data_IF_269052260329
#
_entry.id   IF_269052260329
#
_cell.length_a   1.000
_cell.length_b   1.000
_cell.length_c   1.000
_cell.angle_alpha   90.00
_cell.angle_beta   90.00
_cell.angle_gamma   90.00
#
_symmetry.space_group_name_H-M   'P 1'
#
loop_
_entity.id
_entity.type
_entity.pdbx_description
1 polymer ?
#
# COMPACT_ATOMS: atom_id res chain seq x y z
N UNK A 1 15.69 41.42 14.47
CA UNK A 1 15.21 40.55 12.97
C UNK A 1 15.11 39.21 12.94
N UNK A 2 14.16 38.66 13.06
CA UNK A 2 14.25 36.97 13.46
C UNK A 2 14.47 36.07 12.24
N UNK A 3 15.09 35.47 12.24
CA UNK A 3 15.93 34.48 11.40
C UNK A 3 14.91 33.43 10.45
N UNK A 4 14.33 33.99 9.79
CA UNK A 4 13.47 32.93 9.41
C UNK A 4 14.18 31.80 8.65
N UNK A 5 13.63 30.60 9.31
CA UNK A 5 14.12 29.22 9.49
C UNK A 5 13.79 28.76 8.08
N UNK A 6 14.63 28.48 6.81
CA UNK A 6 14.21 27.81 5.52
C UNK A 6 13.38 26.75 5.95
N UNK A 7 11.98 27.03 5.13
CA UNK A 7 11.23 26.60 5.15
C UNK A 7 11.51 24.75 4.59
N UNK A 8 11.98 23.74 5.65
CA UNK A 8 12.33 22.48 5.21
C UNK A 8 11.67 21.74 3.84
N UNK A 9 12.45 21.48 3.28
CA UNK A 9 11.80 21.26 1.93
C UNK A 9 11.08 19.75 1.94
N UNK A 10 9.88 19.85 2.26
CA UNK A 10 8.89 18.38 2.59
C UNK A 10 8.66 17.89 1.32
N UNK A 11 9.72 16.52 0.91
CA UNK A 11 9.69 15.94 0.11
C UNK A 11 7.77 15.28 0.21
N UNK A 12 6.94 15.58 -1.09
CA UNK A 12 5.70 14.94 -1.22
C UNK A 12 5.56 13.51 -0.39
N UNK A 13 4.85 12.82 0.22
CA UNK A 13 4.84 11.15 0.43
C UNK A 13 4.10 11.28 -0.86
N UNK A 14 4.63 9.89 -2.06
CA UNK A 14 4.24 9.87 -2.67
C UNK A 14 4.31 7.95 -2.87
N UNK A 15 2.98 7.78 -3.32
CA UNK A 15 2.04 6.11 -3.34
C UNK A 15 2.16 5.89 -4.44
N UNK A 16 3.02 4.78 -5.27
CA UNK A 16 2.55 4.49 -6.91
C UNK A 16 1.79 3.06 -6.48
N UNK A 17 0.59 2.86 -6.96
CA UNK A 17 -0.44 1.99 -6.90
C UNK A 17 -0.07 1.18 -8.23
N UNK A 18 0.03 0.11 -8.63
CA UNK A 18 -0.34 -0.74 -9.63
C UNK A 18 -0.96 -2.18 -9.20
N UNK A 19 -2.30 -2.32 -10.36
CA UNK A 19 -2.91 -3.18 -10.06
C UNK A 19 -2.94 -3.98 -12.07
N UNK A 20 -3.24 -5.00 -11.90
CA UNK A 20 -3.54 -6.15 -12.74
C UNK A 20 -4.62 -6.80 -12.65
N UNK A 21 -5.64 -6.74 -13.53
CA UNK A 21 -6.74 -7.86 -12.98
C UNK A 21 -7.13 -8.94 -14.62
N UNK A 22 -7.72 -9.71 -14.33
CA UNK A 22 -8.36 -10.68 -15.52
C UNK A 22 -9.55 -10.97 -14.73
N UNK A 23 -10.63 -10.67 -15.57
CA UNK A 23 -11.95 -11.15 -15.49
C UNK A 23 -12.55 -11.82 -16.76
N UNK A 24 -13.21 -13.17 -16.20
CA UNK A 24 -13.65 -13.89 -17.02
C UNK A 24 -15.07 -14.26 -16.10
N UNK A 25 -15.92 -14.01 -17.55
CA UNK A 25 -17.52 -14.06 -17.02
C UNK A 25 -18.27 -15.30 -17.94
N UNK A 26 -18.63 -16.21 -17.45
CA UNK A 26 -20.15 -17.00 -18.17
C UNK A 26 -20.99 -17.12 -17.70
N UNK A 27 -22.28 -18.03 -18.06
CA UNK A 27 -23.29 -18.13 -17.66
C UNK A 27 -23.33 -19.44 -16.37
N UNK A 28 -21.94 -19.44 -16.64
CA UNK A 28 -21.56 -20.88 -15.56
C UNK A 28 -20.95 -20.72 -14.77
N UNK A 29 -20.04 -20.40 -14.62
CA UNK A 29 -18.37 -19.96 -14.13
C UNK A 29 -18.74 -18.19 -14.26
N UNK A 30 -18.42 -17.80 -13.19
CA UNK A 30 -17.39 -16.13 -13.16
C UNK A 30 -15.94 -16.66 -12.62
N UNK A 31 -14.82 -15.99 -12.50
CA UNK A 31 -13.36 -15.77 -12.22
C UNK A 31 -12.77 -14.73 -12.27
N UNK A 32 -12.45 -14.40 -11.13
CA UNK A 32 -11.56 -12.64 -11.07
C UNK A 32 -10.44 -13.24 -10.56
N UNK A 33 -8.94 -12.41 -11.23
CA UNK A 33 -8.04 -12.66 -10.33
C UNK A 33 -7.09 -11.14 -10.69
N UNK A 34 -6.59 -10.49 -9.43
CA UNK A 34 -6.14 -9.37 -9.75
C UNK A 34 -4.32 -9.12 -8.86
N UNK A 35 -4.08 -9.03 -9.46
CA UNK A 35 -2.14 -8.50 -8.47
C UNK A 35 -2.88 -7.18 -8.68
N UNK A 36 -2.04 -6.74 -6.98
CA UNK A 36 -2.01 -5.35 -6.75
C UNK A 36 -0.40 -5.52 -6.30
N UNK A 37 0.14 -4.19 -6.67
CA UNK A 37 1.51 -3.68 -5.74
C UNK A 37 0.81 -2.32 -5.28
N UNK A 38 1.31 -1.60 -4.11
CA UNK A 38 1.35 -0.61 -3.32
C UNK A 38 2.75 -0.41 -2.87
N UNK A 39 3.80 0.97 -2.77
CA UNK A 39 4.98 1.23 -2.94
C UNK A 39 4.63 2.31 -2.35
N UNK A 40 4.57 3.18 -0.91
CA UNK A 40 4.49 4.00 -0.38
C UNK A 40 5.87 4.49 -0.16
N UNK A 41 6.22 5.83 -0.20
CA UNK A 41 7.56 6.65 -0.69
C UNK A 41 7.02 7.95 0.08
N UNK A 42 8.60 8.21 1.60
CA UNK A 42 8.51 9.26 2.05
C UNK A 42 7.15 9.49 3.03
N UNK A 43 6.58 8.56 3.96
CA UNK A 43 5.95 8.59 5.12
C UNK A 43 6.30 9.30 6.10
N UNK A 44 5.65 10.42 5.62
CA UNK A 44 6.62 11.59 6.71
C UNK A 44 6.08 11.30 8.24
N UNK A 45 6.79 10.70 8.75
CA UNK A 45 6.70 11.06 10.47
C UNK A 45 7.74 12.48 11.08
N UNK A 46 7.21 12.68 11.80
CA UNK A 46 7.88 13.79 12.34
C UNK A 46 8.13 13.10 13.44
N UNK A 47 9.56 13.43 13.52
CA UNK A 47 10.46 13.38 14.89
C UNK A 47 11.09 14.59 15.23
N UNK A 48 10.34 14.72 16.65
CA UNK A 48 11.09 16.18 17.42
C UNK A 48 12.39 15.76 17.88
N UNK A 49 13.29 15.89 18.09
CA UNK A 49 14.58 16.55 18.49
C UNK A 49 14.57 16.57 19.92
N UNK A 50 14.83 15.90 21.50
CA UNK A 50 13.96 16.39 22.16
C UNK A 50 15.71 17.28 23.33
N UNK A 51 16.51 17.16 22.03
CA UNK A 51 17.85 18.35 22.59
C UNK A 51 17.54 19.17 22.02
N UNK A 52 17.15 19.85 21.10
CA UNK A 52 17.35 20.88 19.54
C UNK A 52 15.62 21.78 19.75
N UNK A 53 14.78 20.96 20.42
CA UNK A 53 13.40 21.38 20.01
C UNK A 53 12.72 21.40 18.84
N UNK A 54 13.98 21.09 17.94
CA UNK A 54 13.35 21.37 16.04
C UNK A 54 12.30 19.87 15.99
N UNK A 55 11.41 20.31 15.30
CA UNK A 55 11.10 18.74 14.60
C UNK A 55 11.40 18.58 12.84
N UNK A 56 11.92 17.59 12.68
CA UNK A 56 12.84 17.50 11.65
C UNK A 56 12.07 16.52 10.77
N UNK A 57 11.23 16.86 9.37
CA UNK A 57 10.37 15.49 8.96
C UNK A 57 11.66 14.74 8.41
N UNK A 58 11.58 13.52 9.09
CA UNK A 58 12.41 12.10 8.54
C UNK A 58 11.55 11.20 7.70
N UNK A 59 12.13 10.69 6.48
CA UNK A 59 11.46 9.63 5.88
C UNK A 59 11.41 8.39 6.31
N UNK A 60 9.96 8.03 6.88
CA UNK A 60 9.85 6.56 8.02
C UNK A 60 9.52 6.01 7.24
N UNK A 61 10.77 5.46 6.06
CA UNK A 61 10.53 4.26 5.68
C UNK A 61 9.89 4.17 3.99
N UNK A 62 10.06 3.10 3.37
CA UNK A 62 9.74 2.80 2.25
C UNK A 62 9.00 1.59 2.47
N UNK A 63 7.11 1.35 2.12
CA UNK A 63 6.77 0.39 2.62
C UNK A 63 5.87 -0.16 1.59
N UNK A 64 6.07 -1.73 1.43
CA UNK A 64 5.67 -2.03 -0.26
C UNK A 64 4.73 -3.46 0.28
N UNK A 65 3.26 -2.94 0.11
CA UNK A 65 2.83 -3.95 -0.02
C UNK A 65 2.39 -4.83 -1.42
N UNK A 66 1.94 -5.82 -1.65
CA UNK A 66 2.06 -6.77 -2.65
C UNK A 66 0.82 -7.77 -2.37
N UNK A 67 0.00 -8.30 -3.82
CA UNK A 67 -0.48 -9.37 -3.03
C UNK A 67 -1.59 -9.71 -4.31
N UNK A 68 -2.24 -10.91 -4.16
CA UNK A 68 -3.29 -11.50 -5.19
C UNK A 68 -4.96 -11.90 -4.55
N UNK A 69 -5.80 -11.37 -5.61
CA UNK A 69 -6.97 -11.36 -4.78
C UNK A 69 -7.69 -12.38 -5.88
N UNK A 70 -8.29 -13.76 -5.35
CA UNK A 70 -8.69 -14.59 -6.60
C UNK A 70 -10.37 -14.92 -6.01
N UNK A 71 -11.27 -14.71 -7.02
CA UNK A 71 -12.77 -15.08 -6.81
C UNK A 71 -13.36 -15.24 -7.76
N UNK A 72 -14.22 -16.74 -7.68
CA UNK A 72 -14.81 -17.11 -8.75
C UNK A 72 -16.24 -17.40 -7.81
N UNK A 73 -16.86 -17.90 -8.69
CA UNK A 73 -18.56 -18.07 -8.87
C UNK A 73 -18.93 -18.92 -9.81
N UNK A 74 -19.90 -19.92 -9.15
CA UNK A 74 -21.01 -20.90 -10.14
C UNK A 74 -21.85 -20.33 -10.48
N UNK A 75 -22.36 -20.56 -12.03
CA UNK A 75 -23.54 -20.23 -12.13
C UNK A 75 -24.92 -20.94 -11.36
N UNK A 76 -26.09 -20.61 -11.33
CA UNK A 76 -27.05 -21.47 -11.00
C UNK A 76 -27.35 -22.72 -10.98
N UNK A 77 -27.13 -24.05 -10.54
CA UNK A 77 -27.41 -25.48 -11.01
C UNK A 77 -28.47 -26.06 -9.72
N UNK A 78 -29.41 -26.33 -10.40
CA UNK A 78 -30.55 -26.80 -9.32
C UNK A 78 -31.22 -25.73 -8.37
N UNK A 79 -30.91 -24.47 -8.66
CA UNK A 79 -31.33 -23.65 -7.76
C UNK A 79 -29.99 -23.35 -6.05
N UNK A 80 -29.09 -24.14 -6.58
CA UNK A 80 -28.04 -23.17 -5.81
C UNK A 80 -26.58 -22.50 -6.87
N UNK A 81 -26.35 -21.59 -6.22
CA UNK A 81 -25.02 -21.03 -6.31
C UNK A 81 -24.09 -21.29 -5.39
N UNK A 82 -22.26 -21.43 -5.93
CA UNK A 82 -21.04 -21.65 -4.99
C UNK A 82 -20.56 -19.96 -5.03
N UNK A 83 -20.30 -19.40 -3.91
CA UNK A 83 -18.74 -18.45 -4.25
C UNK A 83 -17.78 -18.59 -3.46
N UNK A 84 -16.66 -18.39 -3.65
CA UNK A 84 -15.72 -18.30 -3.39
C UNK A 84 -14.60 -16.94 -3.40
N UNK A 85 -13.75 -16.67 -2.46
CA UNK A 85 -12.94 -15.75 -2.61
C UNK A 85 -11.44 -15.51 -1.72
N UNK A 86 -10.56 -15.56 -1.77
CA UNK A 86 -9.44 -15.67 -1.72
C UNK A 86 -8.08 -14.48 -1.39
N UNK A 87 -7.46 -13.96 -0.87
CA UNK A 87 -6.43 -12.72 -0.75
C UNK A 87 -5.35 -12.99 0.03
N UNK A 88 -4.16 -13.30 -0.64
CA UNK A 88 -3.21 -13.29 -0.23
C UNK A 88 -2.14 -12.12 -0.15
N UNK A 89 -1.67 -11.50 0.78
CA UNK A 89 -1.32 -10.10 0.38
C UNK A 89 0.53 -10.21 1.89
N UNK A 90 0.95 -9.94 1.08
CA UNK A 90 2.35 -9.38 1.80
C UNK A 90 3.14 -8.10 1.77
N UNK A 91 3.43 -7.42 2.95
CA UNK A 91 3.81 -6.24 3.78
C UNK A 91 5.76 -6.17 4.15
N UNK A 92 5.74 -5.50 3.50
CA UNK A 92 7.47 -5.11 3.71
C UNK A 92 7.90 -3.90 3.88
N UNK A 93 8.04 -3.75 5.35
CA UNK A 93 8.82 -2.34 5.68
C UNK A 93 9.92 -1.87 5.33
N UNK A 94 10.76 -1.69 4.77
CA UNK A 94 12.09 -1.43 4.18
C UNK A 94 12.38 -0.12 5.48
N UNK A 95 12.90 -0.15 6.51
CA UNK A 95 12.82 0.57 7.46
C UNK A 95 14.50 -0.27 7.47
N UNK A 96 15.58 1.46 6.92
CA UNK A 96 16.77 1.32 7.59
C UNK A 96 16.78 2.36 8.58
N UNK A 97 16.29 2.19 9.75
CA UNK A 97 16.46 2.85 10.99
C UNK A 97 18.28 3.02 10.88
N UNK A 98 18.42 4.13 10.43
CA UNK A 98 20.17 4.54 10.83
C UNK A 98 19.80 5.02 12.35
N UNK A 99 20.38 4.27 13.61
CA UNK A 99 20.82 4.36 14.43
C UNK A 99 21.93 4.65 14.52
N UNK A 100 22.46 5.87 14.90
CA UNK A 100 23.98 6.55 14.79
C UNK A 100 23.55 7.64 15.80
#
# INVERSE_FOLDING_TARGET
GGVIQPIQDIKAETSIMTDLGYRFQSRDLSFTATFFNSDFKNRQANVTDPNTLVSVYTNAGRVTNRGVELEAGSGVFGGFSVYGSLTAQKSEMKDNLVVS
#
